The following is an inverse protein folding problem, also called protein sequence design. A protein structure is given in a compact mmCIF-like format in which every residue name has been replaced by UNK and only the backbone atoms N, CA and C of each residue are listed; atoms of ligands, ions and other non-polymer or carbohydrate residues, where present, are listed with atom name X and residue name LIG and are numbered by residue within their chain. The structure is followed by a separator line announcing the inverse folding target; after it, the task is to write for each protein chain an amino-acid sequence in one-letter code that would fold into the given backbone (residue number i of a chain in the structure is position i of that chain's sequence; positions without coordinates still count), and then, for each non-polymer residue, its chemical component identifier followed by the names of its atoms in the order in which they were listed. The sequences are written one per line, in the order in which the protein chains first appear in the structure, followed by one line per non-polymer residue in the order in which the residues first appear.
data_IF_097328026204
#
_entry.id   IF_097328026204
#
_cell.length_a   1.000
_cell.length_b   1.000
_cell.length_c   1.000
_cell.angle_alpha   90.00
_cell.angle_beta   90.00
_cell.angle_gamma   90.00
#
_symmetry.space_group_name_H-M   'P 1'
#
loop_
_entity.id
_entity.type
_entity.pdbx_description
1 polymer ?
#
# COMPACT_ATOMS: atom_id res chain seq x y z
N UNK A 1 1.95 10.25 17.17
CA UNK A 1 1.82 8.94 15.82
C UNK A 1 0.86 8.77 15.36
N UNK A 2 0.37 8.69 14.11
CA UNK A 2 -0.94 8.45 13.38
C UNK A 2 -0.89 7.37 13.12
N UNK A 3 -2.32 7.08 13.41
CA UNK A 3 -2.87 5.78 13.49
C UNK A 3 -4.22 6.09 12.17
N UNK A 4 -4.01 5.34 10.79
CA UNK A 4 -4.99 5.40 9.90
C UNK A 4 -5.66 3.74 9.53
N UNK A 5 -6.26 3.97 8.82
CA UNK A 5 -7.31 2.56 8.55
C UNK A 5 -8.09 2.94 7.40
N UNK A 6 -8.59 2.42 6.43
CA UNK A 6 -9.93 1.76 5.40
C UNK A 6 -9.23 0.55 4.68
N UNK A 7 -10.56 0.06 4.51
CA UNK A 7 -11.16 -1.48 4.32
C UNK A 7 -12.41 -0.96 2.95
N UNK A 8 -11.78 -1.97 2.10
CA UNK A 8 -13.02 -1.42 0.73
C UNK A 8 -13.03 -3.41 -0.06
N UNK A 9 -13.87 -3.57 0.54
CA UNK A 9 -14.40 -4.88 -0.74
C UNK A 9 -13.75 -5.02 -1.72
N UNK A 10 -12.78 -6.25 -2.17
CA UNK A 10 -12.07 -6.97 -2.93
C UNK A 10 -13.03 -6.59 -4.49
N UNK A 11 -14.44 -7.26 -4.47
CA UNK A 11 -15.32 -7.19 -5.08
C UNK A 11 -16.59 -6.60 -5.01
N UNK A 12 -16.16 -5.14 -5.64
CA UNK A 12 -17.68 -4.28 -5.67
C UNK A 12 -18.52 -4.99 -6.70
N UNK A 13 -19.92 -4.93 -6.29
CA UNK A 13 -20.83 -4.69 -8.00
C UNK A 13 -20.62 -4.12 -8.83
N UNK A 14 -20.53 -4.36 -10.20
CA UNK A 14 -20.35 -3.84 -11.23
C UNK A 14 -18.94 -3.68 -12.17
N UNK A 15 -17.97 -4.46 -11.10
CA UNK A 15 -16.21 -4.34 -11.41
C UNK A 15 -16.31 -6.30 -11.17
N UNK A 16 -15.11 -6.20 -12.29
CA UNK A 16 -14.86 -7.67 -12.96
C UNK A 16 -13.85 -7.93 -11.75
N UNK A 17 -14.79 -9.28 -10.92
CA UNK A 17 -14.07 -9.76 -9.96
C UNK A 17 -13.03 -10.06 -9.67
N UNK A 18 -12.03 -10.52 -8.91
CA UNK A 18 -10.67 -10.88 -8.53
C UNK A 18 -10.59 -12.01 -7.70
N UNK A 19 -9.65 -13.29 -7.68
CA UNK A 19 -9.66 -14.12 -7.07
C UNK A 19 -8.63 -13.31 -6.06
N UNK A 20 -8.61 -14.19 -4.99
CA UNK A 20 -8.17 -14.06 -3.68
C UNK A 20 -6.05 -14.08 -4.64
N UNK A 21 -6.13 -15.21 -5.05
CA UNK A 21 -4.75 -15.19 -5.62
C UNK A 21 -4.66 -14.21 -6.66
N UNK A 22 -5.51 -13.17 -7.35
CA UNK A 22 -5.35 -12.06 -8.23
C UNK A 22 -4.82 -10.81 -7.79
N UNK A 23 -5.50 -11.06 -6.47
CA UNK A 23 -5.54 -10.08 -5.50
C UNK A 23 -4.54 -9.96 -4.88
N UNK A 24 -3.82 -10.62 -4.30
CA UNK A 24 -2.52 -11.11 -3.80
C UNK A 24 -1.30 -10.81 -4.91
N UNK A 25 -1.43 -11.17 -5.89
CA UNK A 25 -0.26 -10.86 -7.32
C UNK A 25 -0.29 -9.59 -7.37
N UNK A 26 -1.03 -8.53 -7.12
CA UNK A 26 -1.72 -7.13 -7.33
C UNK A 26 -0.85 -6.64 -6.54
N UNK A 27 -1.12 -6.65 -4.88
CA UNK A 27 0.07 -6.54 -4.25
C UNK A 27 1.29 -6.78 -3.65
N UNK A 28 1.28 -7.75 -4.25
CA UNK A 28 2.86 -8.38 -4.63
C UNK A 28 4.17 -7.16 -5.45
N UNK A 29 2.98 -6.73 -6.83
CA UNK A 29 3.51 -6.57 -8.02
C UNK A 29 3.65 -5.11 -7.21
N UNK A 30 2.68 -4.81 -6.47
CA UNK A 30 2.87 -3.15 -6.37
C UNK A 30 3.88 -2.71 -5.33
N UNK A 31 4.30 -3.93 -4.05
CA UNK A 31 5.50 -3.99 -3.22
C UNK A 31 6.91 -3.83 -4.16
N UNK A 32 6.69 -4.32 -5.64
CA UNK A 32 8.45 -4.71 -6.70
C UNK A 32 8.54 -3.54 -7.38
N UNK A 33 7.01 -2.72 -7.70
CA UNK A 33 7.11 -1.82 -9.21
C UNK A 33 5.67 -0.62 -8.36
N UNK A 34 6.31 0.12 -7.84
CA UNK A 34 4.93 1.26 -7.09
C UNK A 34 5.02 1.88 -8.52
N UNK A 35 5.54 2.39 -8.86
CA UNK A 35 4.88 3.40 -10.45
C UNK A 35 4.02 2.51 -11.04
N UNK A 36 3.73 1.49 -10.92
CA UNK A 36 2.41 0.95 -11.87
C UNK A 36 1.12 1.29 -11.04
N UNK A 37 1.21 1.56 -9.82
CA UNK A 37 0.10 1.96 -8.64
C UNK A 37 -0.08 3.14 -8.57
N UNK A 38 0.57 4.02 -8.45
CA UNK A 38 0.88 5.40 -8.21
C UNK A 38 0.06 6.47 -9.64
N UNK A 39 -0.82 7.85 -9.10
CA UNK A 39 -0.68 8.39 -10.40
C UNK A 39 0.30 8.68 -11.22
N UNK A 40 0.46 9.38 -12.49
CA UNK A 40 1.43 9.41 -13.31
C UNK A 40 2.13 10.75 -12.54
N UNK A 41 3.43 10.48 -12.64
CA UNK A 41 4.37 11.72 -11.69
C UNK A 41 4.37 11.39 -10.57
N UNK A 42 3.71 11.15 -9.03
CA UNK A 42 4.01 10.75 -7.90
C UNK A 42 5.26 9.56 -7.16
N UNK A 43 5.05 8.85 -8.37
CA UNK A 43 6.20 7.57 -7.94
C UNK A 43 6.86 7.15 -9.37
N UNK A 44 8.20 8.08 -9.25
CA UNK A 44 9.17 8.39 -10.51
C UNK A 44 10.12 7.30 -10.29
N UNK A 45 10.52 6.25 -9.00
CA UNK A 45 11.63 5.57 -9.63
C UNK A 45 11.18 4.41 -8.09
N UNK A 46 11.04 3.19 -8.37
CA UNK A 46 10.86 2.07 -7.81
C UNK A 46 11.59 1.47 -7.89
N UNK A 47 12.79 0.61 -7.38
CA UNK A 47 13.81 -0.42 -7.04
C UNK A 47 13.94 -1.54 -6.57
N UNK A 48 14.05 -2.72 -6.67
CA UNK A 48 13.85 -3.74 -5.35
C UNK A 48 15.38 -4.17 -5.66
N UNK A 49 16.86 -3.31 -4.69
CA UNK A 49 17.81 -3.91 -4.35
C UNK A 49 17.94 -4.81 -3.62
N UNK A 50 16.84 -5.56 -3.01
CA UNK A 50 17.54 -7.10 -2.41
C UNK A 50 16.36 -7.88 -2.05
N UNK A 51 16.27 -9.24 -2.53
CA UNK A 51 15.22 -9.87 -2.30
C UNK A 51 15.65 -11.26 -2.11
N UNK A 52 14.45 -12.01 -1.02
CA UNK A 52 14.90 -12.99 -0.57
C UNK A 52 13.34 -13.53 -0.57
N UNK A 53 12.73 -14.89 -0.19
CA UNK A 53 11.78 -15.64 -0.10
C UNK A 53 10.87 -14.66 0.83
N UNK A 54 11.01 -14.09 1.56
CA UNK A 54 10.20 -13.35 3.14
C UNK A 54 9.90 -11.95 2.80
N UNK A 55 11.22 -11.07 2.01
CA UNK A 55 11.44 -9.72 2.16
C UNK A 55 11.99 -9.20 0.75
N UNK A 56 11.73 -7.82 0.54
CA UNK A 56 12.53 -7.70 -0.36
C UNK A 56 12.90 -5.79 0.57
N UNK A 57 14.08 -5.07 0.07
CA UNK A 57 14.41 -4.17 -0.07
C UNK A 57 13.99 -3.01 -1.12
N UNK A 58 13.48 -2.00 -0.82
CA UNK A 58 13.11 -0.92 -2.17
C UNK A 58 13.54 -0.30 -1.63
N UNK A 59 14.34 0.59 -2.70
CA UNK A 59 14.43 2.14 -3.37
C UNK A 59 12.95 2.79 -4.30
N UNK A 60 12.55 3.94 -3.64
CA UNK A 60 11.61 4.60 -4.20
C UNK A 60 11.94 6.01 -4.32
N UNK A 61 11.30 7.09 -5.30
CA UNK A 61 11.44 8.15 -5.43
C UNK A 61 9.66 8.23 -5.07
N UNK A 62 9.31 8.88 -4.51
CA UNK A 62 7.24 8.95 -3.98
C UNK A 62 7.20 10.20 -3.91
N UNK A 63 6.44 11.15 -4.49
CA UNK A 63 5.96 12.96 -3.99
C UNK A 63 6.96 13.02 -3.68
N UNK A 64 8.36 13.28 -4.50
CA UNK A 64 9.56 13.89 -4.51
C UNK A 64 10.99 13.25 -3.49
N UNK A 65 10.16 12.01 -2.24
CA UNK A 65 10.81 12.27 -1.54
C UNK A 65 11.87 10.86 -1.94
N UNK A 66 13.02 10.97 -1.46
CA UNK A 66 13.49 9.49 -1.81
C UNK A 66 13.33 8.74 -0.21
N UNK A 67 12.73 7.52 -0.67
CA UNK A 67 12.88 6.47 0.69
C UNK A 67 12.97 5.44 0.34
N UNK A 68 13.69 4.60 1.45
CA UNK A 68 13.80 3.20 1.64
C UNK A 68 12.70 2.33 2.34
N UNK A 69 12.85 1.49 1.86
CA UNK A 69 11.90 0.23 2.62
C UNK A 69 12.03 -0.90 2.45
N UNK A 70 11.76 -1.93 3.98
CA UNK A 70 12.28 -2.72 4.05
C UNK A 70 10.55 -3.64 4.00
N UNK A 71 10.19 -4.29 2.86
CA UNK A 71 8.82 -5.24 2.73
C UNK A 71 9.02 -6.69 3.09
N UNK A 72 8.30 -7.04 3.87
CA UNK A 72 7.94 -7.83 4.61
C UNK A 72 6.80 -8.87 4.03
N UNK A 73 6.52 -10.03 3.37
CA UNK A 73 5.17 -10.73 2.43
C UNK A 73 5.08 -12.10 3.88
N UNK A 74 3.95 -11.90 4.21
CA UNK A 74 3.01 -12.76 4.77
C UNK A 74 2.03 -13.34 3.67
N UNK A 75 2.70 -14.67 3.11
CA UNK A 75 1.96 -15.47 1.60
C UNK A 75 0.45 -15.32 1.92
N UNK A 76 -0.69 -14.65 0.56
CA UNK A 76 -1.45 -14.68 0.56
C UNK A 76 -2.19 -13.62 1.90
N UNK A 77 -1.99 -12.90 2.92
CA UNK A 77 -2.39 -12.30 3.64
C UNK A 77 -2.10 -10.51 3.55
N UNK A 78 -0.62 -10.43 3.91
CA UNK A 78 -0.60 -9.44 4.32
C UNK A 78 0.70 -8.76 3.51
N UNK A 79 1.30 -7.70 3.28
CA UNK A 79 2.60 -7.28 2.77
C UNK A 79 2.32 -6.19 4.01
N UNK A 80 3.59 -5.89 4.41
CA UNK A 80 4.40 -4.85 5.86
C UNK A 80 5.50 -4.06 4.99
N UNK A 81 5.45 -2.74 5.11
CA UNK A 81 6.58 -1.97 4.26
C UNK A 81 6.88 -1.26 5.45
N UNK A 82 7.89 -1.39 6.43
CA UNK A 82 8.82 -0.91 7.06
C UNK A 82 9.45 0.36 6.53
N UNK A 83 9.45 1.47 7.00
CA UNK A 83 10.11 2.58 6.71
C UNK A 83 11.22 3.06 7.31
N UNK A 84 12.61 2.67 6.47
CA UNK A 84 13.73 2.75 7.13
C UNK A 84 14.55 4.10 6.94
N UNK A 85 14.17 4.44 5.59
CA UNK A 85 14.82 5.71 5.39
C UNK A 85 14.05 6.56 4.35
N UNK A 86 12.99 7.23 5.31
CA UNK A 86 12.14 8.18 4.94
C UNK A 86 11.69 9.30 5.38
N UNK A 87 10.84 10.04 5.52
CA UNK A 87 10.72 11.50 6.04
C UNK A 87 9.24 11.20 6.91
N UNK A 88 8.86 9.77 7.08
CA UNK A 88 8.43 8.59 7.97
C UNK A 88 9.40 7.95 8.63
N UNK A 89 8.24 7.03 9.76
CA UNK A 89 8.79 6.40 10.89
C UNK A 89 7.76 5.17 10.67
N UNK A 90 7.94 3.91 11.31
CA UNK A 90 7.13 2.59 11.68
C UNK A 90 6.68 1.92 10.54
N UNK A 91 5.41 1.62 10.22
CA UNK A 91 5.29 0.59 9.53
C UNK A 91 3.69 0.94 8.55
N UNK A 92 3.72 0.89 7.13
CA UNK A 92 2.07 0.67 6.51
C UNK A 92 2.02 -0.63 5.98
N UNK A 93 0.73 -1.32 6.46
CA UNK A 93 0.41 -2.42 5.88
C UNK A 93 -1.13 -1.97 5.05
N UNK A 94 -0.58 -3.33 4.44
CA UNK A 94 -1.88 -3.83 3.24
C UNK A 94 -2.12 -5.08 3.55
N UNK A 95 -3.28 -5.41 3.91
CA UNK A 95 -3.95 -6.77 4.44
C UNK A 95 -5.14 -7.35 3.72
N UNK A 96 -5.14 -8.81 3.01
CA UNK A 96 -6.16 -9.41 2.47
C UNK A 96 -6.84 -10.16 3.60
N UNK A 97 -7.74 -10.07 3.52
CA UNK A 97 -8.99 -11.05 4.80
C UNK A 97 -10.22 -11.19 4.59
N UNK A 98 -10.83 -12.65 4.64
CA UNK A 98 -12.05 -12.58 4.33
C UNK A 98 -12.95 -12.19 5.83
N UNK A 99 -14.33 -11.17 5.48
CA UNK A 99 -15.21 -11.13 6.50
C UNK A 99 -16.17 -11.81 7.04
N UNK A 100 -17.18 -11.74 8.12
CA UNK A 100 -17.44 -12.56 8.34
C UNK A 100 -18.45 -13.39 7.29
N UNK A 101 -18.74 -12.90 6.13
CA UNK A 101 -19.53 -13.32 4.93
C UNK A 101 -19.02 -14.14 4.20
N UNK A 102 -17.39 -14.33 4.18
CA UNK A 102 -16.49 -14.51 3.54
C UNK A 102 -16.24 -13.95 2.02
N UNK A 103 -16.71 -12.64 2.35
CA UNK A 103 -16.10 -11.64 1.50
C UNK A 103 -14.91 -11.19 1.04
N UNK A 104 -13.56 -11.04 0.03
CA UNK A 104 -12.94 -10.37 0.22
C UNK A 104 -12.93 -9.26 0.65
N UNK A 105 -12.03 -8.92 1.12
CA UNK A 105 -11.81 -7.59 1.64
C UNK A 105 -10.12 -7.14 1.91
N UNK A 106 -10.00 -5.51 1.31
CA UNK A 106 -8.73 -5.09 1.19
C UNK A 106 -8.39 -4.12 2.51
N UNK A 107 -7.61 -4.11 3.98
CA UNK A 107 -8.05 -3.05 4.30
C UNK A 107 -5.68 -2.69 4.00
N UNK A 108 -6.12 -0.67 4.36
CA UNK A 108 -4.79 -0.97 4.55
C UNK A 108 -4.70 -0.15 5.70
N UNK A 109 -3.59 0.22 6.32
CA UNK A 109 -3.46 1.11 7.54
C UNK A 109 -2.18 0.89 8.21
N UNK A 110 -1.57 2.17 9.05
CA UNK A 110 -0.46 2.41 9.21
C UNK A 110 -0.60 2.89 10.81
N UNK A 111 0.88 2.51 11.41
CA UNK A 111 0.81 3.23 12.58
C UNK A 111 2.83 3.94 12.04
N UNK A 112 2.81 4.96 11.89
CA UNK A 112 3.58 5.97 11.45
C UNK A 112 4.02 7.51 12.16
N UNK A 113 5.29 8.09 12.24
CA UNK A 113 5.19 8.76 12.72
C UNK A 113 6.61 9.86 11.77
N UNK A 114 6.13 11.29 11.56
CA UNK A 114 7.16 12.06 10.51
C UNK A 114 8.73 12.28 11.68
N UNK A 115 9.53 11.76 10.71
CA UNK A 115 10.64 12.21 11.32
C UNK A 115 11.41 13.80 11.65
N UNK A 116 11.44 13.99 12.47
CA UNK A 116 11.84 15.58 13.14
C UNK A 116 10.86 16.45 13.26
N UNK A 117 9.93 16.05 13.15
CA UNK A 117 8.38 16.36 13.96
C UNK A 117 7.78 16.13 14.98
N UNK A 118 7.43 17.13 15.55
CA UNK A 118 6.87 17.09 17.36
C UNK A 118 5.72 15.73 17.31
N UNK A 119 6.06 14.89 18.38
CA UNK A 119 5.16 14.17 17.97
C UNK A 119 3.66 14.23 18.42
N UNK A 120 2.59 13.79 17.73
CA UNK A 120 1.02 14.49 17.95
C UNK A 120 1.22 15.79 17.47
N UNK A 121 2.19 16.84 17.17
CA UNK A 121 2.14 18.02 16.81
C UNK A 121 1.12 18.55 15.66
N UNK A 122 0.90 19.58 15.17
CA UNK A 122 0.70 20.17 13.52
C UNK A 122 0.45 19.40 12.47
N UNK A 123 2.15 19.20 12.03
CA UNK A 123 2.45 18.29 11.13
C UNK A 123 1.69 17.13 11.07
N UNK A 124 1.83 16.30 12.05
CA UNK A 124 1.23 15.11 12.45
C UNK A 124 -0.39 14.73 12.41
N UNK A 125 -1.08 16.02 13.13
CA UNK A 125 -2.61 15.90 13.29
C UNK A 125 -2.92 16.33 11.41
N UNK A 126 -2.15 17.15 10.66
CA UNK A 126 -2.57 17.64 9.52
C UNK A 126 -2.44 16.25 8.25
N UNK A 127 -1.21 15.21 8.71
CA UNK A 127 -1.04 14.43 7.97
C UNK A 127 -2.19 13.04 8.75
N UNK A 128 -2.49 13.52 9.55
CA UNK A 128 -3.49 12.29 9.91
C UNK A 128 -4.88 12.41 9.37
N UNK A 129 -5.51 13.64 9.57
CA UNK A 129 -6.49 13.93 8.57
C UNK A 129 -6.70 13.99 7.16
N UNK A 130 -5.60 14.00 6.71
CA UNK A 130 -5.43 13.35 4.96
C UNK A 130 -5.60 12.51 4.91
N UNK A 131 -4.77 11.61 5.59
CA UNK A 131 -4.72 10.23 5.58
C UNK A 131 -6.44 9.57 5.84
N UNK A 132 -7.10 9.93 6.81
CA UNK A 132 -8.27 9.40 7.28
C UNK A 132 -9.74 10.06 6.16
N UNK A 133 -8.85 10.94 5.06
CA UNK A 133 -9.89 11.40 3.85
C UNK A 133 -10.40 10.54 2.78
N UNK A 134 -11.01 10.82 2.04
CA UNK A 134 -11.29 9.79 1.04
C UNK A 134 -10.15 10.02 -0.13
N UNK A 135 -9.58 11.07 0.31
CA UNK A 135 -8.07 10.88 -0.93
C UNK A 135 -6.94 10.32 -0.20
N UNK A 136 -7.55 9.55 1.06
CA UNK A 136 -6.11 8.88 1.85
C UNK A 136 -5.70 7.31 1.50
N UNK A 137 -5.83 6.35 2.63
CA UNK A 137 -5.89 4.87 2.28
C UNK A 137 -7.00 4.22 1.78
N UNK A 138 -8.23 5.15 1.50
CA UNK A 138 -9.52 4.24 0.79
C UNK A 138 -9.24 4.87 -0.75
N UNK A 139 -8.53 5.93 -1.42
CA UNK A 139 -8.25 6.32 -2.65
C UNK A 139 -7.30 5.20 -3.20
N UNK A 140 -5.93 4.64 -2.21
CA UNK A 140 -5.14 4.07 -2.31
C UNK A 140 -5.24 2.65 -2.63
N UNK A 141 -6.38 2.34 -2.04
CA UNK A 141 -7.11 0.93 -1.82
C UNK A 141 -7.64 0.83 -3.06
N UNK A 142 -8.94 1.98 -3.33
CA UNK A 142 -9.36 1.81 -5.07
C UNK A 142 -8.53 2.13 -5.99
N UNK A 143 -7.44 2.78 -6.13
CA UNK A 143 -6.10 2.63 -7.26
C UNK A 143 -5.72 1.11 -7.49
N UNK A 144 -5.16 0.61 -6.19
CA UNK A 144 -4.55 -0.66 -6.18
C UNK A 144 -5.25 -1.72 -7.33
N UNK A 145 -6.68 -1.91 -6.50
CA UNK A 145 -7.58 -3.22 -7.10
C UNK A 145 -7.69 -2.61 -8.18
N UNK A 146 -8.26 -1.56 -8.49
CA UNK A 146 -8.23 -0.66 -10.52
C UNK A 146 -7.29 -1.14 -11.33
N UNK A 147 -6.27 -0.87 -10.79
CA UNK A 147 -4.69 -1.40 -11.63
C UNK A 147 -4.33 -2.76 -11.87
N UNK A 148 -4.58 -3.79 -10.53
CA UNK A 148 -5.14 -5.04 -10.37
C UNK A 148 -5.51 -5.61 -11.51
N UNK A 149 -7.10 -5.34 -11.57
CA UNK A 149 -7.81 -5.32 -12.18
C UNK A 149 -7.13 -5.18 -14.02
N UNK A 150 -6.94 -4.39 -13.95
CA UNK A 150 -6.42 -3.74 -15.58
C UNK A 150 -5.38 -5.04 -15.73
N UNK A 151 -4.22 -5.03 -14.88
CA UNK A 151 -3.24 -5.75 -15.12
C UNK A 151 -3.08 -7.64 -15.37
N UNK A 152 -4.56 -8.14 -14.72
CA UNK A 152 -5.27 -8.92 -14.89
C UNK A 152 -5.84 -9.10 -16.28
N UNK A 153 -6.15 -8.34 -16.80
CA UNK A 153 -7.01 -8.17 -17.93
C UNK A 153 -6.40 -8.27 -19.00
N UNK A 154 -4.76 -7.48 -18.93
CA UNK A 154 -3.66 -7.66 -19.94
C UNK A 154 -2.98 -8.70 -19.57
N UNK A 155 -3.30 -10.33 -18.90
CA UNK A 155 -2.40 -11.17 -19.15
C UNK A 155 -1.01 -11.55 -17.96
N UNK A 156 -1.30 -10.19 -17.58
CA UNK A 156 0.34 -10.01 -16.71
C UNK A 156 0.79 -10.02 -15.25
N UNK A 157 -0.84 -10.77 -14.88
CA UNK A 157 -1.12 -11.29 -13.54
C UNK A 157 -1.84 -12.63 -13.14
#
# INVERSE_FOLDING_TARGET
MIYSTAIVPVNAPGQTPLTHAQAWKGLVEKARNATLFFPPGECTRSDVVEESASHLVREATILGDDITEIIAFEANAKITFFQVASPREGAIVNELFEDGNGDLQLRFYCYIGLRGKIPNGPEEQAAQAWMDSDKGFKAAIDSTLRRTRELVAQGKL
#
